data_IF_276930080157
#
_entry.id   IF_276930080157
#
_cell.length_a   1.000
_cell.length_b   1.000
_cell.length_c   1.000
_cell.angle_alpha   90.00
_cell.angle_beta   90.00
_cell.angle_gamma   90.00
#
_symmetry.space_group_name_H-M   'P 1'
#
loop_
_entity.id
_entity.type
_entity.pdbx_description
1 polymer ?
#
# COMPACT_ATOMS: atom_id res chain seq x y z
N UNK A 1 -8.27 -0.25 -19.23
CA UNK A 1 -8.95 0.37 -17.80
C UNK A 1 -8.31 -0.81 -17.49
N UNK A 2 -8.58 -1.36 -15.53
CA UNK A 2 -8.37 -2.68 -15.13
C UNK A 2 -9.13 -2.98 -15.11
N UNK A 3 -9.50 -4.41 -15.26
CA UNK A 3 -10.18 -5.44 -15.28
C UNK A 3 -11.48 -4.99 -13.98
N UNK A 4 -12.82 -4.97 -14.46
CA UNK A 4 -13.32 -5.10 -12.83
C UNK A 4 -13.21 -6.37 -11.93
N UNK A 5 -12.80 -5.43 -10.52
CA UNK A 5 -12.30 -6.99 -9.73
C UNK A 5 -14.01 -7.49 -9.27
N UNK A 6 -13.54 -8.55 -8.96
CA UNK A 6 -14.42 -10.03 -8.28
C UNK A 6 -14.26 -9.95 -7.42
N UNK A 7 -13.97 -9.15 -6.37
CA UNK A 7 -13.82 -8.97 -5.26
C UNK A 7 -12.26 -9.38 -4.60
N UNK A 8 -12.69 -11.27 -4.55
CA UNK A 8 -11.34 -11.70 -3.98
C UNK A 8 -9.98 -12.01 -4.97
N UNK A 9 -9.67 -10.54 -5.65
CA UNK A 9 -8.92 -10.80 -7.16
C UNK A 9 -7.76 -10.24 -6.94
N UNK A 10 -7.56 -9.22 -5.61
CA UNK A 10 -6.25 -8.38 -4.87
C UNK A 10 -4.92 -9.33 -4.72
N UNK A 11 -3.96 -9.02 -4.80
CA UNK A 11 -2.99 -9.36 -4.59
C UNK A 11 -2.56 -8.31 -3.42
N UNK A 12 -2.68 -8.47 -1.89
CA UNK A 12 -2.28 -6.77 -1.38
C UNK A 12 -0.54 -7.48 -0.50
N UNK A 13 -0.27 -6.53 -0.64
CA UNK A 13 1.57 -6.50 0.01
C UNK A 13 2.03 -5.18 0.94
N UNK A 14 1.80 -5.40 2.22
CA UNK A 14 2.43 -4.43 3.14
C UNK A 14 3.42 -4.86 4.24
N UNK A 15 4.27 -3.75 4.26
CA UNK A 15 5.15 -4.00 5.97
C UNK A 15 4.42 -3.48 6.96
N UNK A 16 4.33 -3.95 7.80
CA UNK A 16 3.73 -3.69 8.88
C UNK A 16 4.04 -4.15 10.83
N UNK A 17 4.25 -3.36 11.75
CA UNK A 17 4.90 -3.66 12.79
C UNK A 17 3.75 -3.72 13.99
N UNK A 18 2.73 -4.33 13.50
CA UNK A 18 1.23 -4.30 14.36
C UNK A 18 1.63 -5.16 15.37
N UNK A 19 1.70 -4.89 16.87
CA UNK A 19 0.86 -5.89 17.91
C UNK A 19 -0.13 -6.04 18.19
N UNK A 20 -1.13 -7.02 18.45
CA UNK A 20 -1.92 -7.24 19.00
C UNK A 20 -2.07 -8.52 20.18
N UNK A 21 -2.96 -8.25 20.93
CA UNK A 21 -3.32 -9.18 22.13
C UNK A 21 -3.70 -10.57 21.78
N UNK A 22 -3.41 -11.66 21.58
CA UNK A 22 -3.61 -13.20 21.32
C UNK A 22 -5.14 -12.77 22.25
N UNK A 23 -6.34 -13.08 21.93
CA UNK A 23 -7.49 -13.14 22.90
C UNK A 23 -7.39 -14.39 23.52
N UNK A 24 -7.03 -15.68 23.33
CA UNK A 24 -6.81 -16.95 24.01
C UNK A 24 -5.73 -16.85 25.22
N UNK A 25 -4.46 -16.29 25.12
CA UNK A 25 -3.47 -16.44 25.33
C UNK A 25 -2.90 -15.34 26.16
N UNK A 26 -3.49 -14.25 25.78
CA UNK A 26 -3.63 -12.85 26.43
C UNK A 26 -2.05 -12.46 26.25
N UNK A 27 -1.14 -12.93 25.54
CA UNK A 27 0.41 -12.41 25.20
C UNK A 27 0.03 -11.72 23.77
N UNK A 28 0.83 -10.64 23.60
CA UNK A 28 1.17 -9.79 22.69
C UNK A 28 1.95 -10.89 21.51
N UNK A 29 1.42 -10.54 20.59
CA UNK A 29 2.11 -11.43 19.34
C UNK A 29 3.41 -11.01 18.63
N UNK A 30 3.22 -9.67 18.42
CA UNK A 30 4.39 -8.90 18.19
C UNK A 30 5.17 -8.01 19.66
N UNK A 31 5.42 -8.21 20.36
CA UNK A 31 5.69 -7.17 21.95
C UNK A 31 6.94 -6.52 21.20
N UNK A 32 7.86 -6.54 20.57
CA UNK A 32 9.10 -6.24 19.94
C UNK A 32 8.95 -4.94 18.67
N UNK A 33 7.37 -5.27 18.31
CA UNK A 33 7.20 -4.55 17.37
C UNK A 33 7.54 -4.29 16.13
N UNK A 34 8.66 -5.47 15.79
CA UNK A 34 9.45 -5.60 15.12
C UNK A 34 8.77 -5.79 13.35
N UNK A 35 9.27 -4.90 12.22
CA UNK A 35 8.72 -4.68 11.06
C UNK A 35 8.51 -6.38 10.04
N UNK A 36 7.62 -6.73 9.54
CA UNK A 36 8.03 -7.55 8.79
C UNK A 36 7.10 -7.55 7.51
N UNK A 37 7.25 -8.10 6.44
CA UNK A 37 6.73 -7.80 5.33
C UNK A 37 5.59 -8.95 5.10
N UNK A 38 4.50 -8.60 4.78
CA UNK A 38 3.04 -9.19 4.40
C UNK A 38 2.43 -9.45 3.03
N UNK A 39 1.83 -10.79 2.79
CA UNK A 39 1.17 -10.77 1.23
C UNK A 39 0.43 -11.71 1.94
N UNK A 40 -0.92 -11.32 0.88
CA UNK A 40 -2.11 -11.68 1.00
C UNK A 40 -2.61 -11.57 -0.26
N UNK A 41 -2.67 -13.41 -0.64
CA UNK A 41 -3.99 -13.34 -2.27
C UNK A 41 -5.12 -13.28 -1.57
N UNK A 42 -5.93 -13.21 -2.49
CA UNK A 42 -7.17 -13.53 -3.09
C UNK A 42 -8.08 -12.11 -1.87
N UNK A 43 -7.45 -11.37 -1.64
CA UNK A 43 -7.68 -10.23 -1.08
C UNK A 43 -8.87 -9.52 -1.50
N UNK A 44 -10.24 -9.47 -0.66
CA UNK A 44 -11.23 -7.88 -1.54
C UNK A 44 -10.96 -7.08 -0.54
N UNK A 45 -10.78 -5.43 -1.26
CA UNK A 45 -10.21 -4.19 -0.45
C UNK A 45 -11.62 -3.48 0.47
N UNK A 46 -12.60 -3.85 -0.84
CA UNK A 46 -13.70 -3.15 -0.43
C UNK A 46 -14.37 -3.60 1.34
N UNK A 47 -14.29 -5.43 1.49
CA UNK A 47 -13.78 -5.69 3.05
C UNK A 47 -13.47 -5.10 3.83
N UNK A 48 -12.07 -4.26 3.51
CA UNK A 48 -11.54 -3.40 4.29
C UNK A 48 -12.63 -2.48 5.51
N UNK A 49 -12.57 -2.55 6.34
CA UNK A 49 -13.91 -1.22 7.54
C UNK A 49 -12.52 -0.64 7.18
N UNK A 50 -11.77 -0.47 7.47
CA UNK A 50 -10.46 0.74 7.81
C UNK A 50 -10.05 1.58 6.16
N UNK A 51 -10.82 1.01 4.84
CA UNK A 51 -10.18 1.50 3.82
C UNK A 51 -10.94 2.44 3.15
N UNK A 52 -10.18 3.76 3.23
CA UNK A 52 -10.53 5.06 3.17
C UNK A 52 -11.06 5.56 1.65
N UNK A 53 -9.59 4.81 0.90
CA UNK A 53 -9.22 4.58 -0.15
C UNK A 53 -8.53 3.96 -1.33
N UNK A 54 -8.88 4.01 -2.89
CA UNK A 54 -7.38 3.87 -3.18
C UNK A 54 -6.96 4.11 -4.30
N UNK A 55 -5.46 4.31 -4.68
CA UNK A 55 -4.98 5.06 -5.83
C UNK A 55 -4.22 4.27 -6.49
N UNK A 56 -4.36 4.24 -8.17
CA UNK A 56 -3.96 3.54 -9.16
C UNK A 56 -2.87 4.62 -9.64
N UNK A 57 -1.46 3.67 -9.48
CA UNK A 57 -0.13 4.49 -9.61
C UNK A 57 0.32 4.42 -11.59
N UNK A 58 -0.04 3.48 -11.64
CA UNK A 58 0.12 2.23 -13.02
C UNK A 58 -0.61 0.83 -13.70
N UNK A 59 0.03 0.26 -14.09
CA UNK A 59 -0.28 -0.99 -14.13
C UNK A 59 1.26 -1.94 -14.50
N UNK A 60 1.18 -3.08 -13.76
CA UNK A 60 2.42 -3.83 -14.31
C UNK A 60 2.12 -4.78 -15.61
N UNK A 61 3.02 -4.82 -16.09
CA UNK A 61 3.40 -5.50 -17.68
C UNK A 61 2.79 -6.71 -17.37
N UNK A 62 2.10 -7.27 -18.67
CA UNK A 62 1.30 -8.51 -18.87
C UNK A 62 2.29 -9.55 -19.18
N UNK A 63 2.20 -10.66 -18.20
CA UNK A 63 3.29 -12.19 -18.09
C UNK A 63 4.18 -11.90 -16.62
N UNK A 64 4.33 -10.71 -15.93
CA UNK A 64 4.41 -10.80 -14.50
C UNK A 64 3.53 -12.00 -13.85
N UNK A 65 4.16 -12.46 -13.60
CA UNK A 65 3.30 -13.74 -12.35
C UNK A 65 2.85 -13.30 -10.79
N UNK A 66 2.31 -13.75 -10.12
CA UNK A 66 1.77 -13.90 -8.59
C UNK A 66 3.33 -13.52 -7.94
N UNK A 67 3.78 -14.43 -8.24
CA UNK A 67 5.19 -14.85 -7.56
C UNK A 67 6.50 -13.93 -7.45
N UNK A 68 6.58 -13.20 -8.93
CA UNK A 68 7.36 -12.27 -9.20
C UNK A 68 7.17 -10.89 -8.68
N UNK A 69 6.07 -10.67 -8.37
CA UNK A 69 5.43 -9.82 -7.86
C UNK A 69 5.75 -9.56 -6.56
N UNK A 70 5.22 -11.13 -5.41
CA UNK A 70 5.93 -11.37 -4.25
C UNK A 70 7.13 -10.94 -3.91
N UNK A 71 8.10 -11.94 -4.76
CA UNK A 71 9.55 -11.42 -4.47
C UNK A 71 10.01 -9.77 -5.05
N UNK A 72 9.67 -9.61 -5.70
CA UNK A 72 9.64 -8.14 -5.87
C UNK A 72 9.55 -7.11 -4.88
N UNK A 73 8.13 -7.63 -3.99
CA UNK A 73 8.13 -6.43 -2.50
C UNK A 73 8.23 -7.00 -1.64
N UNK A 74 9.22 -8.34 -1.56
CA UNK A 74 9.40 -8.93 -0.44
C UNK A 74 11.09 -8.17 -0.48
N UNK A 75 11.78 -7.79 -1.41
CA UNK A 75 13.00 -6.93 -1.55
C UNK A 75 13.00 -5.38 -1.01
N UNK A 76 11.81 -4.63 -1.08
CA UNK A 76 11.36 -3.58 -0.57
C UNK A 76 12.42 -3.64 0.91
N UNK A 77 13.23 -2.31 1.16
CA UNK A 77 13.94 -2.37 2.26
C UNK A 77 12.07 -2.21 3.36
N UNK A 78 12.53 -3.05 4.83
CA UNK A 78 11.45 -2.71 5.87
C UNK A 78 12.10 -1.52 6.54
N UNK A 79 11.18 -1.01 7.43
CA UNK A 79 11.31 0.15 7.57
C UNK A 79 12.17 -0.36 9.29
N UNK A 80 13.82 0.85 9.34
CA UNK A 80 14.08 1.22 10.52
C UNK A 80 13.87 1.95 11.47
N UNK A 81 13.70 0.65 12.64
CA UNK A 81 13.20 1.96 14.35
C UNK A 81 14.67 2.77 14.57
N UNK A 82 13.81 3.65 15.46
CA UNK A 82 14.81 4.85 16.00
C UNK A 82 15.87 5.35 15.12
N UNK A 83 15.51 5.99 13.64
CA UNK A 83 16.43 6.62 13.12
C UNK A 83 15.69 7.75 12.57
N UNK A 84 16.52 8.99 12.18
CA UNK A 84 16.07 10.38 11.91
C UNK A 84 16.11 10.27 10.92
N UNK A 85 15.27 11.21 9.52
CA UNK A 85 13.79 10.99 10.12
C UNK A 85 13.23 9.08 10.41
N UNK A 86 12.11 9.59 11.32
CA UNK A 86 11.51 8.23 11.69
C UNK A 86 11.11 7.25 10.61
N UNK A 87 11.12 6.04 10.28
CA UNK A 87 10.59 5.32 9.43
C UNK A 87 9.22 4.64 9.31
N UNK A 88 8.68 4.22 8.61
CA UNK A 88 6.89 3.95 8.68
C UNK A 88 6.85 3.10 7.90
N UNK A 89 5.56 1.98 7.81
CA UNK A 89 4.82 1.42 7.05
C UNK A 89 4.43 2.83 5.28
N UNK A 90 4.56 4.37 5.77
CA UNK A 90 4.07 5.30 4.72
C UNK A 90 6.34 5.41 3.71
N UNK A 91 7.37 4.88 4.66
CA UNK A 91 8.34 4.77 4.29
C UNK A 91 8.62 3.30 3.04
N UNK A 92 7.93 2.27 3.28
CA UNK A 92 7.89 1.60 3.22
C UNK A 92 7.09 1.63 1.41
N UNK A 93 5.74 2.28 1.57
CA UNK A 93 5.38 2.75 0.57
C UNK A 93 6.06 3.31 -0.61
N UNK A 94 6.27 4.34 0.23
CA UNK A 94 7.57 5.36 -1.03
C UNK A 94 8.69 4.88 -1.56
N UNK A 95 9.54 3.99 -1.16
CA UNK A 95 10.51 3.06 -1.37
C UNK A 95 10.13 2.26 -2.20
N UNK A 96 8.59 1.35 -2.15
CA UNK A 96 8.12 0.45 -3.34
C UNK A 96 7.84 1.15 -4.16
N UNK A 97 7.19 2.48 -4.65
CA UNK A 97 6.61 3.63 -5.34
C UNK A 97 8.00 3.04 -6.14
N UNK A 98 9.18 4.01 -5.22
CA UNK A 98 10.48 3.99 -6.47
C UNK A 98 11.14 3.11 -7.10
N UNK A 99 11.26 1.75 -6.30
CA UNK A 99 11.22 0.38 -6.92
C UNK A 99 10.32 0.18 -7.92
N UNK A 100 9.14 0.58 -8.38
CA UNK A 100 7.98 -0.02 -9.54
C UNK A 100 8.68 0.98 -10.56
N UNK A 101 8.90 2.04 -10.24
CA UNK A 101 9.21 3.28 -11.34
C UNK A 101 10.49 3.07 -11.59
N UNK A 102 11.37 2.50 -10.83
CA UNK A 102 12.84 2.34 -11.56
C UNK A 102 13.18 1.05 -12.60
N UNK A 103 11.85 0.08 -12.12
CA UNK A 103 11.43 -1.37 -12.55
C UNK A 103 10.87 -1.21 -14.06
N UNK A 104 10.13 0.08 -14.37
CA UNK A 104 9.47 0.91 -15.08
C UNK A 104 8.32 0.26 -15.38
N UNK A 105 7.79 -0.37 -14.21
CA UNK A 105 6.41 -1.07 -13.98
C UNK A 105 5.23 0.20 -13.83
N UNK A 106 5.61 1.01 -13.61
CA UNK A 106 4.92 2.61 -12.96
C UNK A 106 5.89 3.88 -13.46
N UNK A 107 4.95 4.82 -14.22
CA UNK A 107 5.78 6.04 -14.57
C UNK A 107 6.16 6.93 -13.68
N UNK A 108 7.06 7.31 -14.09
CA UNK A 108 8.18 8.12 -13.33
C UNK A 108 7.45 9.68 -13.07
N UNK A 109 6.99 9.84 -11.47
CA UNK A 109 6.90 11.01 -10.49
C UNK A 109 7.62 11.28 -9.43
N UNK A 110 6.88 12.59 -8.93
CA UNK A 110 7.54 13.12 -7.73
C UNK A 110 6.80 12.16 -6.82
N UNK A 111 7.36 11.04 -5.48
CA UNK A 111 6.99 11.05 -5.17
C UNK A 111 6.08 11.94 -3.49
N UNK A 112 7.12 12.79 -3.35
CA UNK A 112 6.65 13.93 -2.17
C UNK A 112 5.23 14.76 -2.51
N UNK A 113 5.39 14.98 -3.52
CA UNK A 113 4.18 15.80 -4.37
C UNK A 113 2.88 14.54 -4.12
N UNK A 114 3.13 13.35 -4.66
CA UNK A 114 2.52 12.25 -4.61
C UNK A 114 1.86 12.46 -3.05
N UNK A 115 2.73 12.41 -2.08
CA UNK A 115 2.26 12.04 -1.06
C UNK A 115 1.14 13.44 -0.61
N UNK A 116 1.45 14.47 -0.86
CA UNK A 116 1.12 15.37 -0.35
C UNK A 116 -0.47 15.10 -0.80
N UNK A 117 -0.38 15.17 -1.97
CA UNK A 117 -1.66 14.61 -3.06
C UNK A 117 -2.48 13.49 -2.60
N UNK A 118 -1.78 12.77 -2.04
CA UNK A 118 -2.42 11.44 -1.47
C UNK A 118 -3.15 11.74 -0.40
N UNK A 119 -2.05 12.17 0.68
CA UNK A 119 -2.76 13.21 1.64
C UNK A 119 -4.57 13.92 1.59
N UNK A 120 -4.31 14.94 0.76
CA UNK A 120 -5.61 15.67 0.27
C UNK A 120 -6.75 14.35 0.17
N UNK A 121 -6.39 13.70 -1.05
CA UNK A 121 -7.28 12.88 -1.33
C UNK A 121 -7.75 11.98 0.11
N UNK A 122 -6.86 11.40 0.91
CA UNK A 122 -7.54 11.04 1.83
C UNK A 122 -8.20 11.51 3.04
N UNK A 123 -8.21 12.97 2.93
CA UNK A 123 -8.73 14.28 3.87
C UNK A 123 -10.69 14.12 3.19
N UNK A 124 -10.13 14.19 2.06
CA UNK A 124 -11.84 14.14 1.25
C UNK A 124 -12.85 13.18 1.53
N UNK A 125 -11.56 12.02 1.40
CA UNK A 125 -12.73 10.84 1.29
C UNK A 125 -13.06 10.46 2.80
N UNK A 126 -12.30 10.73 4.18
CA UNK A 126 -12.61 10.92 5.50
C UNK A 126 -13.95 11.66 6.03
N UNK A 127 -14.66 12.64 4.79
CA UNK A 127 -16.12 12.92 4.87
C UNK A 127 -17.03 11.95 4.16
N UNK A 128 -16.74 10.57 3.99
CA UNK A 128 -17.63 9.54 3.96
C UNK A 128 -18.43 9.96 2.81
N UNK A 129 -19.82 10.04 3.44
CA UNK A 129 -20.89 9.63 1.93
C UNK A 129 -20.59 11.41 1.27
N UNK A 130 -20.59 12.28 2.07
CA UNK A 130 -19.81 14.13 1.58
C UNK A 130 -18.70 14.13 0.74
N UNK A 131 -17.94 13.25 0.69
CA UNK A 131 -16.81 13.08 -0.02
C UNK A 131 -16.82 13.35 -1.18
N UNK A 132 -16.43 14.57 -1.99
CA UNK A 132 -15.95 14.57 -3.43
C UNK A 132 -15.62 13.76 -4.18
N UNK A 133 -14.81 12.64 -3.67
CA UNK A 133 -13.42 11.90 -4.52
C UNK A 133 -14.08 10.73 -4.54
N UNK A 134 -13.99 9.92 -5.67
CA UNK A 134 -14.35 8.77 -5.69
C UNK A 134 -13.60 7.25 -5.35
N UNK A 135 -13.92 6.76 -4.44
CA UNK A 135 -13.36 5.49 -3.64
C UNK A 135 -12.37 5.03 -4.58
N UNK A 136 -11.76 4.93 -5.79
CA UNK A 136 -10.49 4.25 -6.63
C UNK A 136 -10.95 6.12 -7.56
N UNK A 137 -8.71 6.73 -7.36
CA UNK A 137 -8.84 7.79 -7.81
C UNK A 137 -7.43 6.97 -8.79
N UNK A 138 -7.21 7.42 -10.20
CA UNK A 138 -6.12 7.33 -10.88
C UNK A 138 -4.86 8.83 -11.03
N UNK A 139 -4.04 8.55 -10.39
CA UNK A 139 -3.44 9.28 -10.23
C UNK A 139 -2.00 9.36 -11.64
N UNK A 140 -2.48 10.15 -12.10
CA UNK A 140 -2.31 10.72 -13.42
C UNK A 140 -1.12 12.68 -13.18
N UNK A 141 0.31 12.68 -13.14
CA UNK A 141 1.10 13.52 -13.80
C UNK A 141 0.46 14.52 -14.90
N UNK A 142 -0.14 15.67 -14.77
CA UNK A 142 -0.73 16.19 -15.64
C UNK A 142 0.94 17.02 -16.35
N UNK A 143 1.73 16.77 -17.54
CA UNK A 143 2.42 17.11 -18.28
C UNK A 143 2.59 18.36 -18.15
#
# INVERSE_FOLDING_TARGET
MPPTSQGQDCHVFDATDASDIDPVTFRMKNPTMDWWFRSKTDADPALGTKLIGRIVIGHVPDGVSRPELEGFFSEVPLPVKNTHPQQSCVTWVEDAIRNLQEKGWVQKFDIHRFKDWALSYADERMKGEDSSEPSVQYYSVEN
#
